data_IF_890053383585
#
_entry.id   IF_890053383585
#
_cell.length_a   1.000
_cell.length_b   1.000
_cell.length_c   1.000
_cell.angle_alpha   90.00
_cell.angle_beta   90.00
_cell.angle_gamma   90.00
#
_symmetry.space_group_name_H-M   'P 1'
#
loop_
_entity.id
_entity.type
_entity.pdbx_description
1 polymer ?
#
# COMPACT_ATOMS: atom_id res chain seq x y z
N UNK A 1 16.71 -63.46 -9.13
CA UNK A 1 16.47 -62.46 -9.93
C UNK A 1 15.62 -61.56 -9.99
N UNK A 2 16.17 -60.20 -10.13
CA UNK A 2 17.37 -59.44 -10.40
C UNK A 2 17.47 -57.99 -9.69
N UNK A 3 18.52 -57.76 -9.32
CA UNK A 3 18.65 -56.03 -8.57
C UNK A 3 19.40 -55.36 -9.70
N UNK A 4 19.01 -54.02 -8.92
CA UNK A 4 19.63 -52.73 -9.60
C UNK A 4 19.72 -52.28 -10.93
N UNK A 5 20.86 -50.54 -11.06
CA UNK A 5 19.64 -49.37 -11.14
C UNK A 5 20.54 -48.92 -11.78
N UNK A 6 20.37 -47.09 -11.95
CA UNK A 6 21.13 -46.59 -12.22
C UNK A 6 20.44 -45.07 -12.74
N UNK A 7 20.73 -43.74 -11.67
CA UNK A 7 21.85 -42.86 -11.24
C UNK A 7 22.05 -42.03 -12.25
N UNK A 8 21.49 -41.32 -12.74
CA UNK A 8 21.99 -40.16 -14.27
C UNK A 8 22.66 -38.97 -13.52
N UNK A 9 24.10 -37.97 -14.25
CA UNK A 9 25.70 -38.13 -13.72
C UNK A 9 25.74 -36.82 -13.33
N UNK A 10 27.05 -36.55 -12.29
CA UNK A 10 27.46 -35.38 -12.02
C UNK A 10 27.98 -35.08 -12.81
N UNK A 11 27.97 -33.50 -13.33
CA UNK A 11 29.13 -32.81 -14.41
C UNK A 11 30.23 -32.07 -12.97
N UNK A 12 31.32 -32.82 -12.78
CA UNK A 12 32.39 -32.33 -12.29
C UNK A 12 33.62 -32.87 -13.09
N UNK A 13 34.09 -32.24 -14.43
CA UNK A 13 35.43 -31.76 -15.47
C UNK A 13 35.42 -31.06 -14.66
N UNK A 14 36.93 -30.27 -14.70
CA UNK A 14 37.29 -28.97 -14.40
C UNK A 14 38.12 -29.47 -15.86
N UNK A 15 38.08 -28.31 -16.80
CA UNK A 15 39.08 -28.49 -17.99
C UNK A 15 40.48 -27.70 -17.42
N UNK A 16 41.46 -28.92 -17.88
CA UNK A 16 43.01 -28.62 -17.72
C UNK A 16 43.35 -28.43 -19.01
N UNK A 17 45.12 -27.18 -19.08
CA UNK A 17 46.12 -27.73 -19.68
C UNK A 17 46.64 -26.04 -20.19
N UNK A 18 47.89 -25.81 -18.66
CA UNK A 18 48.23 -24.59 -18.89
C UNK A 18 49.88 -24.94 -20.31
N UNK A 19 51.21 -24.41 -20.77
CA UNK A 19 51.85 -23.42 -19.97
C UNK A 19 52.75 -22.02 -21.04
N UNK A 20 53.37 -21.52 -20.65
CA UNK A 20 54.33 -20.82 -20.74
C UNK A 20 54.58 -19.48 -20.45
N UNK A 21 55.61 -18.55 -19.19
CA UNK A 21 56.72 -18.83 -18.88
C UNK A 21 57.14 -18.25 -17.83
N UNK A 22 58.13 -18.57 -16.96
CA UNK A 22 58.89 -18.25 -16.00
C UNK A 22 59.67 -17.23 -15.99
N UNK A 23 60.17 -16.52 -15.68
CA UNK A 23 60.74 -16.66 -14.34
C UNK A 23 60.58 -15.98 -12.78
N UNK A 24 60.69 -16.64 -11.41
CA UNK A 24 61.13 -16.37 -10.01
C UNK A 24 61.99 -15.54 -10.10
N UNK A 25 62.58 -14.66 -8.39
CA UNK A 25 62.23 -15.08 -7.30
C UNK A 25 62.47 -13.38 -6.31
N UNK A 26 61.60 -13.42 -5.94
CA UNK A 26 62.11 -13.80 -4.29
C UNK A 26 61.74 -12.41 -2.92
N UNK A 27 61.24 -13.11 -1.69
CA UNK A 27 61.49 -12.61 -0.52
C UNK A 27 60.45 -12.07 0.38
N UNK A 28 59.22 -12.53 1.02
CA UNK A 28 58.87 -12.61 2.03
C UNK A 28 58.05 -11.20 2.77
N UNK A 29 56.73 -11.35 3.43
CA UNK A 29 55.93 -10.77 4.33
C UNK A 29 54.50 -11.58 4.01
N UNK A 30 54.30 -12.56 4.79
CA UNK A 30 52.91 -13.06 5.22
C UNK A 30 51.57 -11.64 5.01
N UNK A 31 51.29 -11.34 4.54
CA UNK A 31 50.32 -10.22 4.47
C UNK A 31 48.98 -10.87 5.23
N UNK A 32 48.77 -10.60 6.56
CA UNK A 32 47.53 -11.09 6.87
C UNK A 32 45.97 -10.69 6.33
N UNK A 33 45.72 -12.26 5.67
CA UNK A 33 44.42 -12.47 5.35
C UNK A 33 43.49 -12.18 6.45
N UNK A 34 42.15 -11.06 5.88
CA UNK A 34 41.28 -10.98 7.31
C UNK A 34 40.25 -12.24 6.76
N UNK A 35 40.46 -13.17 7.96
CA UNK A 35 40.01 -14.07 8.72
C UNK A 35 38.84 -13.30 9.47
N UNK A 36 37.44 -13.32 8.86
CA UNK A 36 36.50 -14.48 9.70
C UNK A 36 36.15 -13.20 11.00
N UNK A 37 35.66 -11.99 10.75
CA UNK A 37 35.16 -11.18 11.99
C UNK A 37 34.28 -10.20 11.30
N UNK A 38 32.74 -10.15 11.16
CA UNK A 38 31.56 -9.29 11.23
C UNK A 38 31.36 -10.07 9.31
N UNK A 39 30.35 -10.74 9.33
CA UNK A 39 29.34 -11.09 8.97
C UNK A 39 28.64 -9.62 9.02
N UNK A 40 28.32 -9.29 7.95
CA UNK A 40 27.54 -7.67 7.80
C UNK A 40 26.05 -8.06 8.22
N UNK A 41 25.60 -8.16 9.20
CA UNK A 41 24.19 -8.28 9.73
C UNK A 41 23.80 -8.16 8.48
N UNK A 42 23.14 -9.23 7.74
CA UNK A 42 21.97 -8.83 7.09
C UNK A 42 21.33 -8.14 7.00
N UNK A 43 21.21 -6.70 6.17
CA UNK A 43 20.80 -5.82 6.43
C UNK A 43 19.63 -5.76 6.16
N UNK A 44 18.40 -6.37 6.57
CA UNK A 44 16.83 -6.20 5.95
C UNK A 44 16.50 -4.85 6.40
N UNK A 45 16.76 -3.49 5.29
CA UNK A 45 16.37 -2.74 5.63
C UNK A 45 15.30 -2.62 4.82
N UNK A 46 14.36 -3.53 4.58
CA UNK A 46 13.24 -3.24 3.70
C UNK A 46 12.03 -2.20 3.96
N UNK A 47 12.99 -0.94 3.54
CA UNK A 47 12.21 0.37 3.75
C UNK A 47 11.82 1.01 2.54
N UNK A 48 10.38 0.65 2.47
CA UNK A 48 9.21 1.35 1.14
C UNK A 48 8.81 3.11 1.58
N UNK A 49 9.19 3.76 0.39
CA UNK A 49 9.05 5.29 0.59
C UNK A 49 7.52 5.39 0.18
N UNK A 50 6.64 5.67 1.02
CA UNK A 50 5.56 5.65 1.01
C UNK A 50 4.56 7.50 0.86
N UNK A 51 4.18 8.11 -0.03
CA UNK A 51 3.72 9.17 -0.19
C UNK A 51 3.17 9.25 0.92
N UNK A 52 2.93 10.80 1.71
CA UNK A 52 2.04 11.19 2.99
C UNK A 52 0.86 10.69 2.83
N UNK A 53 0.43 10.80 1.30
CA UNK A 53 -1.30 10.93 1.05
C UNK A 53 -1.68 10.19 0.86
N UNK A 54 -0.38 8.83 0.82
CA UNK A 54 -0.87 7.33 0.27
C UNK A 54 -1.42 6.60 1.65
N UNK A 55 -1.05 7.15 2.85
CA UNK A 55 -1.25 6.95 4.40
C UNK A 55 -2.97 6.92 4.60
N UNK A 56 -3.74 6.08 4.76
CA UNK A 56 -5.29 6.20 4.42
C UNK A 56 -5.88 4.81 5.28
N UNK A 57 -6.91 5.54 6.46
CA UNK A 57 -7.34 4.32 7.31
C UNK A 57 -8.57 4.32 7.16
N UNK A 58 -9.59 2.96 7.30
CA UNK A 58 -10.80 2.88 7.29
C UNK A 58 -11.26 3.08 8.52
N UNK A 59 -12.17 3.69 9.16
CA UNK A 59 -13.34 3.40 10.64
C UNK A 59 -14.68 2.79 10.27
N UNK A 60 -14.68 1.69 10.92
CA UNK A 60 -16.18 1.66 11.03
C UNK A 60 -16.64 1.67 12.14
N UNK A 61 -17.76 2.32 12.24
CA UNK A 61 -18.30 3.01 13.56
C UNK A 61 -19.39 1.77 14.02
N UNK A 62 -19.18 1.57 15.72
CA UNK A 62 -20.41 0.11 15.81
C UNK A 62 -21.58 1.20 16.07
N UNK A 63 -21.70 2.36 15.88
CA UNK A 63 -23.24 2.79 16.19
C UNK A 63 -23.96 2.93 14.62
N UNK A 64 -24.85 3.52 14.29
CA UNK A 64 -25.47 3.88 12.98
C UNK A 64 -25.98 5.34 12.53
N UNK A 65 -25.22 6.03 12.12
CA UNK A 65 -25.78 7.87 11.98
C UNK A 65 -26.95 8.02 11.33
N UNK A 66 -27.05 9.30 11.98
CA UNK A 66 -28.33 9.44 11.31
C UNK A 66 -27.99 10.11 9.79
N UNK A 67 -28.91 9.77 9.12
CA UNK A 67 -28.20 10.31 7.43
C UNK A 67 -29.33 12.00 6.89
N UNK A 68 -30.45 12.15 7.64
CA UNK A 68 -31.04 13.55 7.31
C UNK A 68 -30.39 14.32 7.82
N UNK A 69 -31.01 15.31 7.55
CA UNK A 69 -30.22 16.65 7.13
C UNK A 69 -31.86 17.87 8.27
N UNK A 70 -32.47 17.13 8.92
CA UNK A 70 -33.55 18.15 9.56
C UNK A 70 -33.20 16.80 11.01
N UNK A 71 -33.11 17.97 11.76
CA UNK A 71 -32.84 17.57 13.26
C UNK A 71 -34.25 16.63 14.06
N UNK A 72 -35.58 16.84 13.58
CA UNK A 72 -36.99 16.48 13.90
C UNK A 72 -37.05 14.82 13.10
N UNK A 73 -36.05 14.20 12.14
CA UNK A 73 -36.26 13.31 11.36
C UNK A 73 -35.43 12.38 11.50
N UNK A 74 -35.44 11.40 12.10
CA UNK A 74 -34.85 10.19 12.14
C UNK A 74 -34.61 9.15 11.08
N UNK A 75 -33.65 9.16 10.20
CA UNK A 75 -33.04 8.48 9.08
C UNK A 75 -32.19 7.62 9.36
N UNK A 76 -31.70 6.48 10.69
CA UNK A 76 -30.74 5.60 10.47
C UNK A 76 -30.19 5.27 9.01
N UNK A 77 -28.54 5.19 8.86
CA UNK A 77 -27.73 4.55 8.37
C UNK A 77 -27.69 2.81 8.70
N UNK A 78 -27.50 1.91 7.92
CA UNK A 78 -27.63 0.80 7.66
C UNK A 78 -26.50 0.39 8.50
N UNK A 79 -25.31 1.00 7.87
CA UNK A 79 -23.57 1.07 8.78
C UNK A 79 -22.87 2.45 8.60
N UNK A 80 -22.21 2.93 9.35
CA UNK A 80 -21.70 3.92 9.05
C UNK A 80 -19.65 3.82 9.45
N UNK A 81 -19.26 4.94 8.86
CA UNK A 81 -17.62 4.49 8.64
C UNK A 81 -16.96 6.17 7.84
N UNK A 82 -16.28 5.82 8.33
CA UNK A 82 -15.11 7.27 7.79
C UNK A 82 -13.57 6.40 6.98
N UNK A 83 -13.43 7.10 5.68
CA UNK A 83 -12.11 7.15 5.39
C UNK A 83 -11.24 8.08 5.57
N UNK A 84 -10.06 8.31 6.39
CA UNK A 84 -9.23 9.10 7.20
C UNK A 84 -8.12 9.36 5.94
N UNK A 85 -7.43 10.41 5.82
CA UNK A 85 -6.44 10.23 5.47
C UNK A 85 -5.74 11.30 5.84
N UNK A 86 -3.90 11.11 6.31
CA UNK A 86 -3.05 11.94 6.58
C UNK A 86 -3.20 13.31 5.82
N UNK A 87 -2.74 14.85 6.72
CA UNK A 87 -2.57 15.99 6.17
C UNK A 87 -1.50 16.48 5.75
N UNK A 88 -0.58 16.10 6.53
CA UNK A 88 0.77 16.54 6.30
C UNK A 88 1.82 15.09 6.94
N UNK A 89 3.05 16.10 7.37
CA UNK A 89 4.29 15.48 7.37
C UNK A 89 4.05 14.81 9.51
N UNK A 90 3.33 15.74 10.19
CA UNK A 90 3.58 15.94 11.24
C UNK A 90 1.83 15.11 11.89
N UNK A 91 1.83 14.24 13.30
CA UNK A 91 0.61 14.15 13.69
C UNK A 91 0.04 15.15 13.48
N UNK A 92 0.29 16.51 14.02
CA UNK A 92 -0.11 18.07 14.34
C UNK A 92 -1.31 18.54 13.57
N UNK A 93 -0.72 17.75 11.94
CA UNK A 93 -1.40 18.63 10.68
C UNK A 93 -2.63 17.92 10.70
N UNK A 94 -3.22 17.08 11.50
CA UNK A 94 -4.58 16.20 11.21
C UNK A 94 -5.06 15.48 10.18
N UNK A 95 -6.13 15.18 9.99
CA UNK A 95 -6.35 14.30 8.59
C UNK A 95 -7.44 14.98 7.79
N UNK A 96 -8.04 14.56 7.33
CA UNK A 96 -8.70 14.58 5.93
C UNK A 96 -9.86 13.45 6.62
N UNK A 97 -11.09 13.73 6.34
CA UNK A 97 -11.63 12.59 6.78
C UNK A 97 -12.97 12.81 5.82
N UNK A 98 -13.52 11.88 5.27
CA UNK A 98 -14.84 11.33 4.27
C UNK A 98 -15.62 10.36 5.11
N UNK A 99 -16.65 11.22 5.45
CA UNK A 99 -18.08 9.69 5.79
C UNK A 99 -18.75 9.73 4.62
N UNK A 100 -19.07 8.16 5.20
CA UNK A 100 -19.97 7.35 4.65
C UNK A 100 -20.85 6.65 5.28
N UNK A 101 -22.09 6.27 4.61
CA UNK A 101 -23.30 6.08 5.14
C UNK A 101 -23.76 4.79 3.86
N UNK A 102 -23.86 3.77 4.54
CA UNK A 102 -24.60 2.62 3.92
C UNK A 102 -26.24 2.42 4.13
N UNK A 103 -27.25 3.27 3.57
CA UNK A 103 -28.67 3.90 3.54
C UNK A 103 -29.33 2.11 3.07
N UNK A 104 -28.90 1.78 2.06
CA UNK A 104 -29.58 0.62 1.37
C UNK A 104 -28.86 -0.27 0.97
N UNK A 105 -28.83 -1.89 1.25
CA UNK A 105 -28.76 -3.39 0.72
C UNK A 105 -29.54 -4.01 0.69
N UNK A 106 -29.75 -4.76 -0.39
CA UNK A 106 -30.36 -6.18 -0.32
C UNK A 106 -29.49 -7.57 0.61
N UNK A 107 -28.09 -7.29 1.04
CA UNK A 107 -27.31 -8.20 1.90
C UNK A 107 -28.05 -7.90 3.25
N UNK A 108 -27.52 -9.25 4.01
CA UNK A 108 -28.24 -9.19 5.48
C UNK A 108 -27.39 -8.78 6.74
N UNK A 109 -27.95 -8.52 7.55
CA UNK A 109 -27.52 -7.28 8.16
C UNK A 109 -25.90 -7.67 8.81
N UNK A 110 -25.61 -8.26 9.35
CA UNK A 110 -24.14 -9.33 9.35
C UNK A 110 -23.28 -8.62 8.41
N UNK A 111 -23.92 -8.40 7.09
CA UNK A 111 -22.43 -7.90 5.94
C UNK A 111 -22.97 -6.66 5.96
N UNK A 112 -23.31 -5.82 6.48
CA UNK A 112 -23.42 -4.36 6.70
C UNK A 112 -22.18 -3.53 6.72
N UNK A 113 -21.36 -4.23 7.66
CA UNK A 113 -20.01 -3.46 8.26
C UNK A 113 -19.17 -3.58 6.93
N UNK A 114 -19.23 -5.20 6.35
CA UNK A 114 -17.98 -5.88 5.52
C UNK A 114 -18.25 -5.31 4.39
N UNK A 115 -19.56 -4.82 3.61
CA UNK A 115 -19.71 -4.03 2.30
C UNK A 115 -19.42 -2.90 2.46
N UNK A 116 -19.76 -2.17 4.27
CA UNK A 116 -19.42 -0.62 3.79
C UNK A 116 -17.82 -0.52 3.70
N UNK A 117 -17.11 -1.42 4.35
CA UNK A 117 -15.67 -1.48 4.48
C UNK A 117 -14.77 -1.74 2.92
N UNK A 118 -15.22 -2.69 2.03
CA UNK A 118 -15.29 -2.97 0.66
C UNK A 118 -15.67 -1.38 0.05
N UNK A 119 -16.57 -1.04 0.02
CA UNK A 119 -16.82 0.07 -0.67
C UNK A 119 -16.08 1.62 0.27
N UNK A 120 -15.49 1.59 1.21
CA UNK A 120 -14.59 2.38 1.32
C UNK A 120 -13.19 2.58 1.16
N UNK A 121 -12.92 1.02 0.82
CA UNK A 121 -11.39 0.65 0.12
C UNK A 121 -11.75 0.96 -1.30
N UNK A 122 -12.80 0.58 -2.07
CA UNK A 122 -13.06 1.03 -3.60
C UNK A 122 -13.21 2.61 -3.26
N UNK A 123 -13.30 3.60 -2.70
CA UNK A 123 -13.41 4.64 -2.81
C UNK A 123 -11.76 5.24 -2.26
N UNK A 124 -10.93 4.80 -1.17
CA UNK A 124 -9.71 4.85 -1.63
C UNK A 124 -9.09 4.63 -2.57
N UNK A 125 -9.22 3.63 -3.33
CA UNK A 125 -8.79 3.35 -5.05
C UNK A 125 -9.01 4.32 -5.96
N UNK A 126 -10.34 4.55 -5.74
CA UNK A 126 -10.38 6.08 -7.01
C UNK A 126 -9.78 7.20 -6.69
N UNK A 127 -9.68 7.62 -5.73
CA UNK A 127 -8.63 8.95 -4.73
C UNK A 127 -7.42 8.76 -5.45
N UNK A 128 -6.67 7.75 -4.99
CA UNK A 128 -6.24 7.08 -5.54
C UNK A 128 -5.49 7.70 -7.09
N UNK A 129 -6.20 6.81 -7.83
CA UNK A 129 -6.36 6.52 -9.13
C UNK A 129 -6.21 8.03 -9.41
N UNK A 130 -7.60 8.72 -9.38
CA UNK A 130 -7.16 10.18 -9.69
C UNK A 130 -6.51 11.14 -9.44
N UNK A 131 -5.43 10.96 -8.30
CA UNK A 131 -4.22 11.91 -7.54
C UNK A 131 -3.00 11.59 -9.74
N UNK A 132 -2.68 9.95 -9.57
CA UNK A 132 -2.43 9.73 -10.36
C UNK A 132 -2.57 10.23 -12.17
N UNK A 133 -4.02 10.43 -12.34
CA UNK A 133 -4.68 10.98 -13.50
C UNK A 133 -4.16 12.43 -13.32
N UNK A 134 -3.86 13.31 -12.60
CA UNK A 134 -3.68 14.92 -12.16
C UNK A 134 -4.95 15.74 -12.58
N UNK A 135 -6.22 14.79 -12.15
CA UNK A 135 -7.37 15.62 -12.46
C UNK A 135 -7.65 16.69 -10.86
N UNK A 136 -6.82 16.31 -10.08
CA UNK A 136 -7.17 16.88 -9.07
C UNK A 136 -5.63 17.88 -8.77
N UNK A 137 -6.72 19.57 -8.37
CA UNK A 137 -5.39 20.16 -7.32
C UNK A 137 -5.45 19.77 -5.99
N UNK A 138 -4.14 19.10 -5.87
CA UNK A 138 -3.74 18.12 -4.45
C UNK A 138 -3.98 18.30 -3.25
N UNK A 139 -5.20 19.22 -2.73
CA UNK A 139 -4.98 19.69 -1.35
C UNK A 139 -5.98 18.63 -0.46
N UNK A 140 -7.48 17.74 -1.44
CA UNK A 140 -8.33 17.33 -0.28
C UNK A 140 -8.62 15.88 -1.34
N UNK A 141 -7.64 15.19 -1.72
CA UNK A 141 -7.70 13.41 -2.30
C UNK A 141 -8.50 12.66 -1.11
N UNK A 142 -9.27 13.30 -0.23
CA UNK A 142 -10.36 12.02 0.26
C UNK A 142 -11.46 11.34 -0.24
N UNK A 143 -11.60 12.75 -1.33
CA UNK A 143 -13.16 12.12 -2.00
C UNK A 143 -13.10 11.51 -3.40
N UNK A 144 -13.82 10.55 -3.46
CA UNK A 144 -13.66 9.87 -5.36
C UNK A 144 -13.67 10.69 -6.11
N UNK A 145 -12.98 10.55 -6.90
CA UNK A 145 -13.02 11.34 -8.49
C UNK A 145 -14.45 11.78 -8.91
N UNK A 146 -15.83 11.05 -8.83
CA UNK A 146 -16.85 11.22 -9.12
C UNK A 146 -17.93 12.19 -7.97
N UNK A 147 -17.62 11.86 -6.98
CA UNK A 147 -18.04 13.45 -6.09
C UNK A 147 -17.43 14.08 -5.73
N UNK A 148 -15.87 14.02 -6.22
CA UNK A 148 -15.34 15.73 -6.31
C UNK A 148 -15.50 16.71 -7.52
N UNK A 149 -15.58 16.02 -8.45
CA UNK A 149 -16.72 16.25 -9.64
C UNK A 149 -17.59 16.93 -9.44
N UNK A 150 -18.44 15.94 -8.93
CA UNK A 150 -19.68 16.68 -8.54
C UNK A 150 -19.80 18.16 -7.68
N UNK A 151 -18.96 18.15 -6.65
CA UNK A 151 -18.93 18.95 -6.02
C UNK A 151 -18.50 20.23 -6.32
N UNK A 152 -17.60 19.88 -7.27
CA UNK A 152 -17.14 20.95 -7.59
C UNK A 152 -17.66 21.72 -9.01
N UNK A 153 -18.60 20.56 -9.48
CA UNK A 153 -19.61 21.79 -10.82
C UNK A 153 -20.66 22.06 -9.86
N UNK A 154 -20.84 21.71 -8.66
CA UNK A 154 -22.46 22.48 -7.64
C UNK A 154 -21.73 24.02 -7.44
N UNK A 155 -20.39 24.03 -7.04
CA UNK A 155 -19.90 25.37 -6.69
C UNK A 155 -19.70 25.98 -7.54
N UNK A 156 -19.23 25.94 -9.11
CA UNK A 156 -18.55 26.54 -9.79
C UNK A 156 -20.87 26.57 -10.84
N UNK A 157 -21.54 25.80 -10.86
CA UNK A 157 -22.68 26.06 -11.67
C UNK A 157 -23.42 26.83 -10.16
N UNK A 158 -23.16 26.61 -9.25
CA UNK A 158 -24.47 27.89 -8.32
C UNK A 158 -23.86 29.42 -8.44
N UNK A 159 -23.11 29.68 -9.63
CA UNK A 159 -22.75 31.49 -9.39
C UNK A 159 -23.71 31.57 -10.72
N UNK A 160 -24.50 30.56 -11.38
CA UNK A 160 -24.57 31.46 -12.77
C UNK A 160 -26.08 30.34 -12.91
N UNK A 161 -27.10 29.60 -11.99
CA UNK A 161 -28.33 29.00 -12.16
C UNK A 161 -29.12 30.06 -10.96
#
# INVERSE_FOLDING_TARGET
PSTTPAATPNPSIPSPDQPANSPTPAFGLNAPTPSDHLLPSETESESVLIDIYDESWVVILSHKLNTSTNLTEYRPALASGYLLRRKGPTDGDGMFSMTANLVYTHLPPLAHDSVLKEVLKMYRDQATLFRVRGISNVQNNILPWHVAAAVRAQELLSYVL
#
